data_IF_868702196139
#
_entry.id   IF_868702196139
#
_cell.length_a   1.000
_cell.length_b   1.000
_cell.length_c   1.000
_cell.angle_alpha   90.00
_cell.angle_beta   90.00
_cell.angle_gamma   90.00
#
_symmetry.space_group_name_H-M   'P 1'
#
loop_
_entity.id
_entity.type
_entity.pdbx_description
1 polymer ?
#
# COMPACT_ATOMS: atom_id res chain seq x y z
N UNK A 1 2.59 0.65 4.75
CA UNK A 1 1.88 0.51 4.96
C UNK A 1 1.63 2.49 5.62
N UNK A 2 0.76 2.87 5.60
CA UNK A 2 0.57 4.18 6.60
C UNK A 2 -0.78 4.17 6.76
N UNK A 3 -0.63 4.07 8.57
CA UNK A 3 -1.77 4.39 9.13
C UNK A 3 -1.54 5.15 10.19
N UNK A 4 -2.75 5.62 11.28
CA UNK A 4 -3.12 6.09 12.32
C UNK A 4 -1.89 5.53 13.64
N UNK A 5 -1.21 4.26 13.92
CA UNK A 5 -0.35 4.29 14.32
C UNK A 5 0.95 3.02 13.80
N UNK A 6 2.45 2.98 14.39
CA UNK A 6 3.39 2.15 13.51
C UNK A 6 2.84 0.79 13.97
N UNK A 7 1.60 0.39 14.92
CA UNK A 7 2.07 -0.91 14.85
C UNK A 7 0.76 -1.52 14.47
N UNK A 8 -0.38 -0.42 13.94
CA UNK A 8 -1.15 -1.09 13.21
C UNK A 8 -0.80 -1.28 11.51
N UNK A 9 0.51 -0.12 11.06
CA UNK A 9 1.48 -0.32 9.87
C UNK A 9 2.06 -1.53 9.72
N UNK A 10 2.51 -2.08 10.73
CA UNK A 10 3.02 -3.43 11.24
C UNK A 10 2.02 -4.66 10.56
N UNK A 11 1.17 -4.58 11.33
CA UNK A 11 0.26 -5.53 11.51
C UNK A 11 -0.31 -5.76 9.91
N UNK A 12 -0.45 -4.23 9.15
CA UNK A 12 -1.14 -4.68 8.02
C UNK A 12 -0.53 -4.73 7.10
N UNK A 13 1.10 -4.28 7.04
CA UNK A 13 2.03 -4.63 6.06
C UNK A 13 2.04 -6.39 5.97
N UNK A 14 2.30 -6.97 7.11
CA UNK A 14 2.63 -8.66 7.32
C UNK A 14 1.39 -9.36 6.60
N UNK A 15 -0.55 -8.65 6.98
CA UNK A 15 -1.35 -9.35 6.47
C UNK A 15 -1.30 -9.40 5.04
N UNK A 16 -1.17 -7.76 4.17
CA UNK A 16 -1.56 -7.59 2.97
C UNK A 16 -0.07 -8.59 2.21
N UNK A 17 1.07 -8.74 2.78
CA UNK A 17 2.24 -9.89 1.95
C UNK A 17 1.28 -11.11 2.14
N UNK A 18 0.84 -11.06 2.86
CA UNK A 18 0.73 -12.94 3.24
C UNK A 18 -0.34 -13.44 2.16
N UNK A 19 -1.84 -11.88 2.13
CA UNK A 19 -2.32 -12.07 1.41
C UNK A 19 -2.15 -12.15 -0.43
N UNK A 20 -1.04 -11.46 -0.89
CA UNK A 20 -0.80 -11.42 -2.38
C UNK A 20 -1.54 -10.26 -2.83
N UNK A 21 -1.01 -9.82 -3.76
CA UNK A 21 -1.20 -8.83 -4.67
C UNK A 21 -2.57 -8.15 -4.67
N UNK A 22 -3.39 -9.19 -5.30
CA UNK A 22 -4.78 -9.16 -5.75
C UNK A 22 -5.81 -8.98 -4.71
N UNK A 23 -5.69 -9.81 -3.86
CA UNK A 23 -6.30 -9.82 -2.42
C UNK A 23 -6.01 -8.74 -2.09
N UNK A 24 -4.71 -8.68 -1.77
CA UNK A 24 -4.05 -7.29 -0.85
C UNK A 24 -5.27 -5.59 -1.62
N UNK A 25 -5.46 -6.08 -2.79
CA UNK A 25 -5.95 -4.53 -3.33
C UNK A 25 -7.65 -4.48 -3.06
N UNK A 26 -8.11 -5.66 -2.56
CA UNK A 26 -9.74 -5.84 -2.37
C UNK A 26 -9.41 -5.23 -1.17
N UNK A 27 -8.70 -5.96 0.17
CA UNK A 27 -9.04 -5.34 1.24
C UNK A 27 -8.62 -4.11 2.18
N UNK A 28 -7.85 -3.46 0.51
CA UNK A 28 -7.09 -1.98 0.87
C UNK A 28 -7.91 -0.84 0.54
N UNK A 29 -9.14 -1.43 -0.12
CA UNK A 29 -9.92 -0.98 -0.79
C UNK A 29 -11.50 -0.78 0.25
N UNK A 30 -11.87 -2.05 0.45
CA UNK A 30 -12.58 -1.74 1.73
C UNK A 30 -12.33 -1.00 2.98
N UNK A 31 -11.31 -1.69 2.93
CA UNK A 31 -10.89 -0.92 5.07
C UNK A 31 -10.01 0.42 4.52
N UNK A 32 -10.25 0.80 3.29
CA UNK A 32 -9.51 2.65 2.96
C UNK A 32 -8.43 2.77 3.48
N UNK A 33 -7.39 1.89 3.02
CA UNK A 33 -5.94 1.77 3.84
C UNK A 33 -4.87 3.00 3.09
N UNK A 34 -4.09 3.41 3.86
CA UNK A 34 -3.10 4.46 2.36
C UNK A 34 -1.92 3.11 2.37
N UNK A 35 -1.77 2.98 1.02
CA UNK A 35 -0.76 1.57 0.62
C UNK A 35 -0.21 1.80 -0.50
N UNK A 36 1.29 1.49 -0.64
CA UNK A 36 1.88 1.73 -1.50
C UNK A 36 2.50 0.00 -1.58
N UNK A 37 2.09 -0.45 -2.78
CA UNK A 37 2.56 -1.92 -2.96
C UNK A 37 3.91 -1.97 -3.99
N UNK A 38 4.72 -2.78 -4.27
CA UNK A 38 5.92 -2.87 -5.43
C UNK A 38 5.26 -4.31 -5.99
N UNK A 39 5.54 -4.81 -6.72
CA UNK A 39 5.18 -6.38 -7.66
C UNK A 39 6.30 -6.66 -8.51
N UNK A 40 6.52 -7.91 -8.71
CA UNK A 40 7.97 -8.30 -9.60
C UNK A 40 6.60 -8.76 -11.11
N UNK A 41 6.58 -8.40 -12.22
CA UNK A 41 6.20 -9.31 -12.96
C UNK A 41 7.22 -9.20 -14.07
N UNK A 42 7.23 -10.48 -14.44
CA UNK A 42 8.61 -10.91 -15.33
C UNK A 42 9.68 -10.51 -14.60
N UNK A 43 10.09 -9.85 -15.36
CA UNK A 43 11.83 -9.33 -15.48
C UNK A 43 11.89 -7.72 -14.64
N UNK A 44 10.75 -7.04 -14.76
CA UNK A 44 10.50 -5.71 -14.38
C UNK A 44 9.41 -5.55 -12.54
N UNK A 45 9.57 -4.41 -12.36
CA UNK A 45 8.93 -4.27 -11.13
C UNK A 45 7.61 -3.35 -11.64
N UNK A 46 6.31 -3.60 -10.93
CA UNK A 46 5.59 -2.77 -11.01
C UNK A 46 5.25 -2.30 -9.84
N UNK A 47 4.44 -1.13 -9.43
CA UNK A 47 4.19 -0.53 -8.58
C UNK A 47 2.46 0.17 -9.10
N UNK A 48 1.77 -0.19 -7.52
CA UNK A 48 0.48 0.78 -7.32
C UNK A 48 0.23 1.10 -5.59
N UNK A 49 -0.73 2.04 -5.81
CA UNK A 49 -0.63 3.05 -4.60
C UNK A 49 -1.95 3.05 -4.40
N UNK A 50 -2.93 2.91 -3.00
CA UNK A 50 -3.96 3.45 -3.12
C UNK A 50 -4.29 5.10 -3.51
N UNK A 51 -5.28 5.30 -3.25
CA UNK A 51 -5.77 6.64 -3.20
C UNK A 51 -5.78 7.47 -2.44
N UNK A 52 -5.68 6.91 -1.15
CA UNK A 52 -5.37 7.46 0.33
C UNK A 52 -3.95 7.30 0.40
N UNK A 53 -2.85 6.70 0.07
CA UNK A 53 -1.58 7.10 0.31
C UNK A 53 -1.04 8.65 -0.67
N UNK A 54 -2.20 9.20 -1.76
CA UNK A 54 -1.83 10.24 -2.34
C UNK A 54 -1.62 11.09 -1.58
N UNK A 55 -2.69 11.29 -0.60
CA UNK A 55 -2.95 12.58 0.02
C UNK A 55 -1.76 12.53 0.81
N UNK A 56 -0.59 11.49 1.03
CA UNK A 56 0.79 11.71 2.09
C UNK A 56 1.84 12.18 1.09
N UNK A 57 1.30 12.53 -0.20
CA UNK A 57 3.14 12.72 -0.96
C UNK A 57 2.65 14.01 -0.87
N UNK A 58 4.29 14.74 -0.60
CA UNK A 58 4.34 15.89 -0.86
C UNK A 58 4.91 16.47 -1.92
N UNK A 59 4.17 17.43 -2.81
CA UNK A 59 4.54 17.86 -4.07
C UNK A 59 6.11 18.83 -3.78
N UNK A 60 6.86 18.46 -4.28
CA UNK A 60 8.50 20.01 -4.27
C UNK A 60 7.63 21.18 -5.03
N UNK A 61 6.94 22.06 -5.42
CA UNK A 61 6.69 22.82 -5.47
C UNK A 61 8.48 23.74 -5.19
N UNK A 62 9.72 23.74 -6.09
CA UNK A 62 10.92 24.05 -6.39
C UNK A 62 10.84 25.21 -6.91
#
# INVERSE_FOLDING_TARGET
VIAPTALEADAWDTGLMVLGPEKAKEVVRREGLAVYMITKEGDSFKTWMSPQFKSFLISEKN
#
